data_IF_691628389841
#
_entry.id   IF_691628389841
#
_cell.length_a   1.000
_cell.length_b   1.000
_cell.length_c   1.000
_cell.angle_alpha   90.00
_cell.angle_beta   90.00
_cell.angle_gamma   90.00
#
_symmetry.space_group_name_H-M   'P 1'
#
loop_
_entity.id
_entity.type
_entity.pdbx_description
1 polymer ?
#
# COMPACT_ATOMS: atom_id res chain seq x y z
N UNK A 1 -25.02 18.67 -14.47
CA UNK A 1 -25.86 17.57 -14.42
C UNK A 1 -24.72 15.91 -14.09
N UNK A 2 -25.87 15.58 -13.34
CA UNK A 2 -25.01 14.52 -12.79
C UNK A 2 -25.26 13.28 -13.84
N UNK A 3 -24.26 12.60 -15.42
CA UNK A 3 -24.57 12.20 -15.66
C UNK A 3 -24.76 10.45 -15.32
N UNK A 4 -25.42 9.78 -15.80
CA UNK A 4 -25.99 8.77 -15.46
C UNK A 4 -24.71 7.89 -15.32
N UNK A 5 -23.71 7.75 -15.70
CA UNK A 5 -22.85 7.19 -15.70
C UNK A 5 -21.86 7.25 -14.26
N UNK A 6 -22.06 8.88 -13.79
CA UNK A 6 -21.67 8.83 -12.15
C UNK A 6 -22.51 8.14 -11.59
N UNK A 7 -23.69 7.99 -11.60
CA UNK A 7 -24.49 7.30 -10.85
C UNK A 7 -24.17 5.87 -10.80
N UNK A 8 -24.41 5.41 -11.77
CA UNK A 8 -23.68 3.92 -11.97
C UNK A 8 -22.55 3.19 -11.30
N UNK A 9 -21.68 4.26 -11.45
CA UNK A 9 -20.45 3.82 -10.80
C UNK A 9 -20.14 3.99 -9.33
N UNK A 10 -21.01 4.92 -8.73
CA UNK A 10 -21.20 4.93 -7.50
C UNK A 10 -21.89 3.60 -7.14
N UNK A 11 -22.96 3.50 -7.87
CA UNK A 11 -23.84 2.55 -7.38
C UNK A 11 -22.92 1.24 -7.07
N UNK A 12 -22.18 0.80 -8.34
CA UNK A 12 -20.92 -0.41 -8.78
C UNK A 12 -19.98 -0.05 -7.37
N UNK A 13 -19.66 0.85 -6.96
CA UNK A 13 -18.51 1.09 -5.83
C UNK A 13 -19.18 0.83 -4.55
N UNK A 14 -20.32 0.89 -4.07
CA UNK A 14 -21.33 0.87 -3.03
C UNK A 14 -21.10 -0.51 -3.34
N UNK A 15 -21.98 -1.39 -4.43
CA UNK A 15 -22.56 -2.87 -4.40
C UNK A 15 -20.46 -3.44 -3.96
N UNK A 16 -19.94 -3.26 -4.52
CA UNK A 16 -18.57 -4.12 -4.34
C UNK A 16 -18.07 -3.58 -2.99
N UNK A 17 -18.23 -2.45 -2.43
CA UNK A 17 -17.58 -2.41 -1.08
C UNK A 17 -18.29 -3.65 0.05
N UNK A 18 -20.12 -3.31 -0.39
CA UNK A 18 -20.79 -3.90 0.62
C UNK A 18 -20.64 -5.94 0.42
N UNK A 19 -20.19 -6.00 -0.96
CA UNK A 19 -20.24 -7.65 -1.19
C UNK A 19 -18.26 -8.12 -0.91
N UNK A 20 -17.52 -6.82 -0.53
CA UNK A 20 -16.65 -7.66 -0.48
C UNK A 20 -16.63 -7.62 1.49
N UNK A 21 -17.34 -6.38 2.11
CA UNK A 21 -17.33 -7.07 3.67
C UNK A 21 -18.82 -8.12 3.90
N UNK A 22 -19.47 -8.47 3.53
CA UNK A 22 -20.14 -9.64 3.55
C UNK A 22 -19.53 -11.20 3.15
N UNK A 23 -18.78 -11.14 1.91
CA UNK A 23 -17.92 -11.95 1.46
C UNK A 23 -16.62 -12.53 3.09
N UNK A 24 -16.14 -11.24 2.80
CA UNK A 24 -15.16 -11.16 4.54
C UNK A 24 -15.90 -11.96 5.46
N UNK A 25 -16.92 -11.23 5.98
CA UNK A 25 -17.63 -12.22 7.02
C UNK A 25 -18.31 -13.28 7.13
N UNK A 26 -18.67 -13.74 5.30
CA UNK A 26 -18.76 -15.19 5.24
C UNK A 26 -18.25 -16.58 5.63
N UNK A 27 -16.72 -16.24 5.08
CA UNK A 27 -16.08 -16.84 4.80
C UNK A 27 -15.23 -16.91 6.07
N UNK A 28 -15.31 -15.86 6.65
CA UNK A 28 -14.54 -16.39 8.44
C UNK A 28 -15.15 -16.69 9.58
N UNK A 29 -16.75 -16.38 9.57
CA UNK A 29 -17.96 -16.42 10.51
C UNK A 29 -17.60 -18.20 11.42
N UNK A 30 -17.18 -18.81 10.26
CA UNK A 30 -17.14 -20.25 11.01
C UNK A 30 -16.09 -20.66 10.90
N UNK A 31 -15.00 -20.19 10.84
CA UNK A 31 -13.83 -20.46 10.60
C UNK A 31 -12.83 -19.76 12.11
N UNK A 32 -12.38 -21.12 13.43
CA UNK A 32 -11.27 -20.43 13.62
C UNK A 32 -9.92 -19.91 12.90
N UNK A 33 -9.32 -18.89 13.15
CA UNK A 33 -7.80 -18.17 12.60
C UNK A 33 -7.32 -18.61 13.60
N UNK A 34 -6.31 -19.62 12.86
CA UNK A 34 -5.07 -20.30 13.52
C UNK A 34 -4.49 -19.33 13.85
N UNK A 35 -3.47 -19.10 14.54
CA UNK A 35 -2.24 -17.74 15.42
C UNK A 35 -1.69 -17.31 14.04
N UNK A 36 -1.26 -18.22 13.11
CA UNK A 36 -0.27 -17.89 11.83
C UNK A 36 -1.27 -17.09 10.91
N UNK A 37 -2.70 -17.35 10.67
CA UNK A 37 -3.49 -16.42 9.86
C UNK A 37 -4.25 -15.27 10.28
N UNK A 38 -4.07 -15.21 11.73
CA UNK A 38 -4.53 -13.91 12.61
C UNK A 38 -3.02 -12.71 12.16
N UNK A 39 -1.75 -13.37 12.26
CA UNK A 39 -0.56 -12.97 12.53
C UNK A 39 -0.40 -12.04 10.62
N UNK A 40 -1.10 -13.09 9.68
CA UNK A 40 -0.91 -12.30 8.60
C UNK A 40 -1.60 -11.15 8.72
N UNK A 41 -3.09 -11.58 8.70
CA UNK A 41 -4.37 -10.22 8.74
C UNK A 41 -3.74 -9.20 9.28
N UNK A 42 -3.20 -9.30 10.18
CA UNK A 42 -2.54 -8.18 10.97
C UNK A 42 -1.98 -7.05 10.01
N UNK A 43 -0.45 -7.97 9.03
CA UNK A 43 0.33 -7.36 8.17
C UNK A 43 -0.52 -7.02 6.76
N UNK A 44 -1.56 -7.48 6.96
CA UNK A 44 -2.09 -7.11 5.12
C UNK A 44 -2.47 -5.88 4.96
N UNK A 45 -3.40 -4.89 6.04
CA UNK A 45 -3.22 -3.64 5.62
C UNK A 45 -2.12 -2.88 5.18
N UNK A 46 -1.25 -3.01 5.35
CA UNK A 46 0.56 -2.39 5.53
C UNK A 46 0.51 -2.62 4.07
N UNK A 47 0.95 -3.91 3.74
CA UNK A 47 1.38 -4.40 2.34
C UNK A 47 0.75 -3.76 1.51
N UNK A 48 -1.09 -3.71 1.60
CA UNK A 48 -1.71 -3.13 0.85
C UNK A 48 -1.42 -2.06 0.00
N UNK A 49 -0.92 -1.10 1.50
CA UNK A 49 -1.48 0.35 1.14
C UNK A 49 0.24 0.43 0.36
N UNK A 50 1.05 -0.08 0.54
CA UNK A 50 2.50 -0.46 -0.30
C UNK A 50 2.46 -0.35 -2.01
N UNK A 51 1.92 -1.80 -1.64
CA UNK A 51 1.55 -2.09 -2.96
C UNK A 51 0.49 -0.95 -3.62
N UNK A 52 0.07 -0.41 -3.47
CA UNK A 52 -0.95 0.65 -4.05
C UNK A 52 -0.16 1.92 -4.34
N UNK A 53 0.74 2.26 -3.35
CA UNK A 53 1.86 3.21 -3.89
C UNK A 53 3.06 2.73 -4.74
N UNK A 54 3.76 1.93 -4.46
CA UNK A 54 4.66 1.64 -6.06
C UNK A 54 4.55 1.71 -6.85
N UNK A 55 3.74 2.02 -7.99
CA UNK A 55 3.51 2.47 -8.91
C UNK A 55 3.74 3.74 -8.79
N UNK A 56 3.29 4.69 -8.23
CA UNK A 56 3.82 6.16 -8.64
C UNK A 56 5.49 6.22 -8.25
N UNK A 57 5.98 5.83 -7.60
CA UNK A 57 7.17 5.90 -7.78
C UNK A 57 8.34 5.43 -9.41
N UNK A 58 7.50 3.85 -9.38
CA UNK A 58 8.20 3.36 -10.84
C UNK A 58 7.66 4.46 -11.85
N UNK A 59 7.02 5.27 -12.04
CA UNK A 59 6.94 6.36 -12.96
C UNK A 59 7.36 7.46 -13.54
N UNK A 60 8.24 7.88 -12.43
CA UNK A 60 8.33 9.26 -12.23
C UNK A 60 10.38 9.44 -12.73
N UNK A 61 10.91 8.36 -11.95
CA UNK A 61 12.39 8.81 -12.40
C UNK A 61 12.84 7.19 -11.98
N UNK A 62 14.39 6.70 -12.59
CA UNK A 62 15.25 6.01 -11.93
C UNK A 62 15.61 6.41 -10.78
N UNK A 63 15.79 7.84 -10.33
CA UNK A 63 16.33 8.19 -8.90
C UNK A 63 15.39 7.83 -7.78
N UNK A 64 14.57 7.78 -8.01
CA UNK A 64 13.14 7.47 -7.01
C UNK A 64 12.91 6.24 -7.07
N UNK A 65 13.37 4.92 -8.00
CA UNK A 65 13.70 3.91 -7.92
C UNK A 65 14.64 3.16 -7.54
N UNK A 66 15.73 3.96 -7.25
CA UNK A 66 17.12 3.78 -6.42
C UNK A 66 16.72 4.34 -5.04
N UNK A 67 16.09 5.19 -4.83
CA UNK A 67 15.98 5.80 -3.72
C UNK A 67 14.99 5.08 -2.82
N UNK A 68 13.80 4.23 -3.27
CA UNK A 68 12.73 3.29 -2.70
C UNK A 68 13.75 1.59 -2.38
N UNK A 69 14.70 1.44 -3.76
CA UNK A 69 15.48 0.40 -2.92
C UNK A 69 16.51 0.42 -1.90
N UNK A 70 17.21 1.58 -1.29
CA UNK A 70 17.56 2.22 -0.24
C UNK A 70 16.74 2.16 0.76
N UNK A 71 15.74 2.48 0.71
CA UNK A 71 14.54 2.43 1.78
C UNK A 71 14.05 0.74 1.97
N UNK A 72 13.95 0.09 1.33
CA UNK A 72 13.58 -1.01 1.58
C UNK A 72 14.60 -1.81 2.65
N UNK A 73 15.92 -1.71 1.82
CA UNK A 73 17.15 -2.08 2.54
C UNK A 73 17.46 -1.83 4.12
N UNK A 74 17.17 0.11 3.93
CA UNK A 74 17.27 0.09 5.51
C UNK A 74 16.05 -0.20 6.68
N UNK A 75 14.66 -0.45 5.87
CA UNK A 75 13.75 -1.03 6.37
C UNK A 75 13.85 -2.41 6.77
N UNK A 76 14.11 -2.97 6.15
CA UNK A 76 14.86 -4.18 6.51
C UNK A 76 15.71 -4.68 7.89
N UNK A 77 16.81 -3.27 8.12
CA UNK A 77 17.95 -3.67 9.26
C UNK A 77 17.61 -2.44 10.29
N UNK A 78 17.01 -1.65 10.17
CA UNK A 78 16.85 -0.32 11.55
C UNK A 78 15.22 0.18 11.64
N UNK A 79 14.91 0.73 12.49
CA UNK A 79 14.06 0.93 13.43
C UNK A 79 13.08 2.05 12.34
N UNK A 80 11.98 1.92 12.57
CA UNK A 80 11.52 3.58 12.07
C UNK A 80 11.69 4.59 11.79
N UNK A 81 12.45 5.08 12.99
CA UNK A 81 12.68 6.62 12.78
C UNK A 81 14.07 6.85 11.85
N UNK A 82 15.42 5.92 12.55
CA UNK A 82 16.64 5.98 10.95
C UNK A 82 16.42 5.63 10.07
N UNK A 83 14.93 4.76 9.64
CA UNK A 83 14.75 4.51 7.88
C UNK A 83 13.78 5.66 7.66
N UNK A 84 13.04 6.60 8.23
CA UNK A 84 12.87 7.77 7.59
C UNK A 84 13.62 9.16 6.96
N UNK A 85 14.63 8.78 8.16
CA UNK A 85 15.49 9.93 7.76
C UNK A 85 16.42 9.45 6.28
N UNK A 86 17.28 8.05 6.80
CA UNK A 86 17.91 7.40 5.74
C UNK A 86 17.02 7.70 4.44
N UNK A 87 15.84 7.51 4.15
CA UNK A 87 15.17 7.60 2.75
C UNK A 87 15.05 9.03 2.53
N UNK A 88 14.90 9.90 3.31
CA UNK A 88 14.44 10.97 2.95
C UNK A 88 15.56 11.54 2.64
N UNK A 89 16.69 11.80 3.15
CA UNK A 89 18.27 11.85 2.65
C UNK A 89 18.47 11.73 1.43
N UNK A 90 18.41 9.88 1.09
CA UNK A 90 18.71 9.52 0.12
C UNK A 90 18.03 10.13 -0.98
N UNK A 91 16.65 10.23 -0.99
CA UNK A 91 15.80 11.08 -1.72
C UNK A 91 16.18 12.28 -2.31
N UNK A 92 16.20 13.24 -0.78
CA UNK A 92 16.92 14.48 -1.25
C UNK A 92 18.55 14.48 -2.13
N UNK A 93 19.44 13.77 -1.90
CA UNK A 93 20.58 13.90 -2.41
C UNK A 93 20.08 13.09 -3.96
N UNK A 94 20.06 12.02 -4.50
CA UNK A 94 19.34 11.38 -5.78
C UNK A 94 18.33 12.53 -6.24
N UNK A 95 17.41 13.38 -5.75
CA UNK A 95 16.83 14.46 -6.62
C UNK A 95 17.60 15.80 -6.63
N UNK A 96 18.64 16.01 -6.29
CA UNK A 96 19.70 17.24 -5.97
C UNK A 96 21.12 17.09 -7.32
N UNK A 97 21.30 15.36 -7.50
CA UNK A 97 22.65 15.12 -8.20
C UNK A 97 21.74 14.67 -9.42
N UNK A 98 20.75 14.27 -10.05
CA UNK A 98 19.92 14.05 -11.02
C UNK A 98 19.09 14.27 -11.43
N UNK A 99 18.54 15.51 -11.36
CA UNK A 99 17.81 16.49 -11.50
C UNK A 99 18.25 18.07 -11.57
#
# INVERSE_FOLDING_TARGET
MIHSTTLVAILLVAATTYLTRILGYVLLKNKTLSNKQRKILEVVPGCVLISVIAPYFVKDNVADLLAIAITLIAASRFSLLPTVVISMLSAALLRTVLI
#
